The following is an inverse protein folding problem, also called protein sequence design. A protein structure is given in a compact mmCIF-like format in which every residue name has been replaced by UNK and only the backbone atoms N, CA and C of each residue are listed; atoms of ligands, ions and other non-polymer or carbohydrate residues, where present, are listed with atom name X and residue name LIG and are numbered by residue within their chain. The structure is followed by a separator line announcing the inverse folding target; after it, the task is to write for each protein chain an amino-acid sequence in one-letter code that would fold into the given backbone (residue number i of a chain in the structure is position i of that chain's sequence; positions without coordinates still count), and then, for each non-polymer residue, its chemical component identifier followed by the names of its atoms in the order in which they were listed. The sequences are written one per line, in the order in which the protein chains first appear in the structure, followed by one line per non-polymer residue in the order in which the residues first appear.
data_IF_748603062594
#
_entry.id   IF_748603062594
#
_cell.length_a   1.000
_cell.length_b   1.000
_cell.length_c   1.000
_cell.angle_alpha   90.00
_cell.angle_beta   90.00
_cell.angle_gamma   90.00
#
_symmetry.space_group_name_H-M   'P 1'
#
loop_
_entity.id
_entity.type
_entity.pdbx_description
1 polymer ?
#
# COMPACT_ATOMS: atom_id res chain seq x y z
N UNK A 1 -62.83 -33.54 -8.11
CA UNK A 1 -62.43 -34.48 -9.43
C UNK A 1 -61.83 -33.26 -10.09
N UNK A 2 -60.38 -33.97 -10.36
CA UNK A 2 -59.21 -33.45 -10.62
C UNK A 2 -58.66 -34.23 -12.08
N UNK A 3 -58.18 -33.69 -12.99
CA UNK A 3 -58.42 -33.98 -14.64
C UNK A 3 -56.87 -34.20 -14.19
N UNK A 4 -55.64 -35.06 -14.99
CA UNK A 4 -54.00 -34.97 -15.00
C UNK A 4 -54.58 -34.16 -16.80
N UNK A 5 -53.37 -33.88 -17.51
CA UNK A 5 -52.08 -35.27 -17.63
C UNK A 5 -51.01 -33.99 -17.95
N UNK A 6 -49.91 -34.84 -17.76
CA UNK A 6 -49.25 -35.98 -18.87
C UNK A 6 -48.28 -34.90 -19.98
N UNK A 7 -47.36 -35.21 -19.70
CA UNK A 7 -46.20 -34.42 -21.04
C UNK A 7 -45.01 -34.54 -20.78
N UNK A 8 -43.82 -35.80 -20.63
CA UNK A 8 -42.33 -35.85 -20.95
C UNK A 8 -42.20 -35.68 -22.12
N UNK A 9 -41.27 -34.77 -22.90
CA UNK A 9 -40.25 -35.05 -23.54
C UNK A 9 -39.29 -34.41 -24.46
N UNK A 10 -37.88 -34.48 -24.68
CA UNK A 10 -36.93 -33.99 -25.86
C UNK A 10 -36.18 -32.65 -26.47
N UNK A 11 -35.26 -32.13 -25.82
CA UNK A 11 -34.47 -32.01 -26.45
C UNK A 11 -32.70 -32.00 -25.84
N UNK A 12 -32.30 -33.02 -25.98
CA UNK A 12 -30.72 -33.26 -25.58
C UNK A 12 -30.13 -33.63 -27.10
N UNK A 13 -28.85 -32.37 -27.20
CA UNK A 13 -27.47 -33.02 -27.74
C UNK A 13 -27.39 -32.09 -28.71
N UNK A 14 -25.99 -31.16 -28.91
CA UNK A 14 -24.91 -30.87 -29.64
C UNK A 14 -23.75 -30.20 -28.95
N UNK A 15 -23.20 -30.79 -28.57
CA UNK A 15 -21.60 -30.14 -28.14
C UNK A 15 -20.66 -31.32 -29.23
N UNK A 16 -20.04 -30.24 -29.84
CA UNK A 16 -18.77 -30.89 -30.73
C UNK A 16 -17.66 -31.36 -30.40
N UNK A 17 -17.42 -32.96 -30.27
CA UNK A 17 -16.36 -33.16 -29.86
C UNK A 17 -15.10 -32.41 -30.75
N UNK A 18 -14.21 -31.93 -30.22
CA UNK A 18 -12.64 -31.73 -30.61
C UNK A 18 -11.75 -32.79 -30.22
N UNK A 19 -10.69 -33.61 -31.43
CA UNK A 19 -9.81 -34.19 -31.38
C UNK A 19 -8.69 -34.44 -30.07
N UNK A 20 -8.24 -35.21 -29.81
CA UNK A 20 -7.16 -34.92 -29.13
C UNK A 20 -6.01 -35.47 -29.96
N UNK A 21 -4.88 -34.45 -30.49
CA UNK A 21 -3.66 -34.95 -31.01
C UNK A 21 -2.46 -35.02 -29.97
N UNK A 22 -2.00 -36.43 -29.92
CA UNK A 22 -0.68 -36.87 -28.94
C UNK A 22 0.32 -36.86 -30.06
N UNK A 23 1.41 -36.02 -30.11
CA UNK A 23 2.31 -36.12 -30.59
C UNK A 23 3.81 -35.04 -30.28
N UNK A 24 4.33 -35.86 -29.60
CA UNK A 24 5.99 -35.58 -29.11
C UNK A 24 7.25 -35.72 -30.26
N UNK A 25 7.47 -34.46 -30.73
CA UNK A 25 8.49 -34.48 -31.52
C UNK A 25 10.03 -33.05 -30.97
N UNK A 26 10.52 -33.95 -30.15
CA UNK A 26 11.90 -33.51 -30.15
C UNK A 26 12.55 -33.40 -31.78
N UNK A 27 12.96 -31.90 -31.74
CA UNK A 27 13.72 -32.03 -32.44
C UNK A 27 15.10 -30.51 -32.01
N UNK A 28 15.75 -31.60 -32.00
CA UNK A 28 17.14 -30.53 -31.71
C UNK A 28 17.93 -29.72 -32.68
N UNK A 29 18.23 -28.11 -33.22
CA UNK A 29 18.68 -27.77 -33.37
C UNK A 29 19.98 -27.28 -32.63
N UNK A 30 21.62 -27.72 -33.18
CA UNK A 30 22.46 -26.99 -32.99
C UNK A 30 22.89 -25.77 -33.75
N UNK A 31 23.70 -25.32 -32.88
CA UNK A 31 24.96 -24.31 -33.33
C UNK A 31 24.41 -23.29 -34.12
N UNK A 32 24.50 -21.64 -33.87
CA UNK A 32 25.09 -21.08 -35.06
C UNK A 32 25.53 -19.96 -34.04
N UNK A 33 27.23 -19.92 -34.10
CA UNK A 33 27.93 -18.33 -33.75
C UNK A 33 27.63 -17.28 -34.74
N UNK A 34 27.16 -16.18 -34.23
CA UNK A 34 27.63 -14.99 -35.09
C UNK A 34 27.51 -13.55 -34.05
N UNK A 35 28.93 -13.63 -33.64
CA UNK A 35 29.99 -12.23 -34.27
C UNK A 35 29.48 -10.80 -33.59
N UNK A 36 30.59 -10.44 -33.05
CA UNK A 36 30.89 -9.24 -32.28
C UNK A 36 30.37 -8.30 -33.16
N UNK A 37 29.59 -7.23 -32.98
CA UNK A 37 29.95 -6.27 -33.73
C UNK A 37 29.86 -4.74 -32.30
N UNK A 38 31.38 -4.56 -32.54
CA UNK A 38 31.47 -3.32 -31.64
C UNK A 38 30.74 -1.78 -32.20
N UNK A 39 29.71 -1.21 -32.06
CA UNK A 39 29.71 0.10 -32.30
C UNK A 39 29.76 1.14 -31.09
N UNK A 40 31.33 1.67 -31.18
CA UNK A 40 31.59 3.07 -30.58
C UNK A 40 31.10 4.46 -31.50
N UNK A 41 30.01 4.97 -30.71
CA UNK A 41 29.50 6.15 -31.81
C UNK A 41 29.03 7.11 -30.67
N UNK A 42 30.14 8.37 -29.71
CA UNK A 42 29.91 9.55 -30.05
C UNK A 42 28.84 10.32 -29.08
N UNK A 43 28.52 10.75 -27.99
CA UNK A 43 27.27 11.81 -27.33
C UNK A 43 27.61 13.23 -28.27
N UNK A 44 25.96 13.66 -28.62
CA UNK A 44 26.08 14.84 -28.94
C UNK A 44 24.60 15.23 -27.78
N UNK A 45 25.84 16.48 -26.66
CA UNK A 45 24.85 16.95 -25.75
C UNK A 45 24.44 17.63 -27.00
N UNK A 46 23.21 18.13 -26.82
CA UNK A 46 22.59 19.59 -27.06
C UNK A 46 22.36 20.38 -25.89
N UNK A 47 22.94 21.31 -26.00
CA UNK A 47 22.55 22.65 -24.58
C UNK A 47 21.82 23.09 -25.59
N UNK A 48 20.46 23.83 -24.67
CA UNK A 48 20.00 25.40 -25.15
C UNK A 48 21.07 26.40 -24.67
N UNK A 49 21.16 27.31 -25.62
CA UNK A 49 21.70 28.82 -25.66
C UNK A 49 20.44 29.66 -24.97
N UNK A 50 20.51 30.06 -23.80
CA UNK A 50 20.51 31.46 -23.39
C UNK A 50 21.32 32.05 -22.76
N UNK A 51 21.69 33.71 -23.79
CA UNK A 51 22.71 34.46 -23.55
C UNK A 51 22.63 35.56 -22.26
N UNK A 52 24.12 36.08 -22.11
CA UNK A 52 24.36 36.74 -20.88
C UNK A 52 24.17 37.85 -20.66
N UNK A 53 22.93 38.47 -20.03
CA UNK A 53 22.75 39.96 -19.31
C UNK A 53 21.96 40.03 -18.17
N UNK A 54 22.40 39.90 -16.79
CA UNK A 54 23.01 40.78 -16.36
C UNK A 54 21.82 41.52 -15.13
N UNK A 55 22.63 40.63 -13.93
CA UNK A 55 22.70 41.30 -12.58
C UNK A 55 21.27 42.29 -11.93
N UNK A 56 20.76 41.66 -11.33
CA UNK A 56 20.59 42.46 -9.62
C UNK A 56 19.99 41.32 -9.35
N UNK A 57 20.10 41.00 -7.60
CA UNK A 57 19.88 40.03 -6.33
C UNK A 57 20.12 41.27 -5.27
N UNK A 58 19.80 41.92 -5.03
CA UNK A 58 20.03 43.12 -3.71
C UNK A 58 19.44 41.20 -3.13
N UNK A 59 20.28 41.05 -1.83
CA UNK A 59 20.12 41.05 -0.48
C UNK A 59 18.79 40.60 0.49
N UNK A 60 18.49 39.38 1.52
CA UNK A 60 17.85 39.55 2.32
C UNK A 60 16.13 40.01 2.37
N UNK A 61 15.33 39.22 1.97
CA UNK A 61 14.50 39.17 2.47
C UNK A 61 14.09 37.39 2.90
N UNK A 62 13.52 37.03 4.22
CA UNK A 62 12.90 35.75 5.03
C UNK A 62 13.29 34.89 4.11
N UNK A 63 14.52 33.81 4.19
CA UNK A 63 14.56 32.39 4.56
C UNK A 63 12.60 32.00 4.94
N UNK A 64 12.34 32.46 5.82
CA UNK A 64 10.46 32.06 7.02
C UNK A 64 9.47 32.46 5.39
N UNK A 65 9.66 32.97 4.52
CA UNK A 65 8.84 33.08 3.66
C UNK A 65 8.46 31.87 2.70
N UNK A 66 9.54 30.74 2.36
CA UNK A 66 9.72 30.06 1.68
C UNK A 66 8.91 28.50 2.32
N UNK A 67 8.73 28.72 4.01
CA UNK A 67 8.16 27.41 5.04
C UNK A 67 6.63 27.50 5.24
N UNK A 68 6.17 28.41 4.28
CA UNK A 68 4.59 28.76 4.36
C UNK A 68 4.22 28.69 2.76
N UNK A 69 4.50 28.08 1.89
CA UNK A 69 3.54 27.39 0.97
C UNK A 69 2.97 26.44 1.59
N UNK A 70 1.93 26.47 1.44
CA UNK A 70 0.81 25.94 2.72
C UNK A 70 1.08 24.19 1.92
N UNK A 71 1.52 24.08 1.27
CA UNK A 71 1.54 22.02 1.23
C UNK A 71 0.72 21.40 2.30
N UNK A 72 -0.76 21.78 1.80
CA UNK A 72 -1.71 20.95 2.83
C UNK A 72 -1.22 19.93 3.29
N UNK A 73 -1.02 19.09 4.45
CA UNK A 73 -0.78 17.49 4.96
C UNK A 73 -1.49 16.90 4.07
N UNK A 74 -0.21 15.57 3.09
CA UNK A 74 -0.44 13.96 2.27
C UNK A 74 -2.01 14.21 3.11
N UNK A 75 -3.16 13.52 1.89
CA UNK A 75 -3.89 12.32 2.30
C UNK A 75 -3.17 10.78 2.41
N UNK A 76 -3.67 10.73 3.89
CA UNK A 76 -2.77 9.55 4.10
C UNK A 76 -4.02 8.27 4.01
N UNK A 77 -3.83 7.11 3.70
CA UNK A 77 -4.78 5.92 3.53
C UNK A 77 -4.06 4.59 3.78
N UNK A 78 -4.82 4.53 5.61
CA UNK A 78 -3.73 2.81 6.01
C UNK A 78 -4.96 1.69 5.38
N UNK A 79 -4.55 0.72 5.86
CA UNK A 79 -4.99 -0.48 5.22
C UNK A 79 -4.79 -1.80 5.90
N UNK A 80 -6.04 -2.28 6.40
CA UNK A 80 -5.60 -3.64 7.36
C UNK A 80 -6.39 -4.32 5.91
N UNK A 81 -5.91 -5.38 5.56
CA UNK A 81 -6.46 -6.31 4.46
C UNK A 81 -6.73 -7.13 5.32
N UNK A 82 -6.89 -7.67 6.26
CA UNK A 82 -7.50 -8.90 6.43
C UNK A 82 -9.44 -9.06 6.54
N UNK A 83 -10.40 -10.20 6.17
CA UNK A 83 -11.19 -10.19 6.29
C UNK A 83 -12.20 -9.18 7.45
N UNK A 84 -11.94 -8.95 8.28
CA UNK A 84 -12.38 -7.91 9.52
C UNK A 84 -11.92 -6.90 9.35
N UNK A 85 -10.45 -6.26 8.19
CA UNK A 85 -9.40 -5.44 8.36
C UNK A 85 -10.63 -3.78 7.70
N UNK A 86 -10.17 -2.75 7.43
CA UNK A 86 -10.57 -1.36 6.88
C UNK A 86 -9.61 -1.10 5.56
N UNK A 87 -10.27 -0.05 5.42
CA UNK A 87 -9.62 1.12 4.65
C UNK A 87 -9.74 2.45 5.56
N UNK A 88 -8.54 3.41 5.94
CA UNK A 88 -8.73 4.44 6.54
C UNK A 88 -8.50 5.75 5.07
N UNK A 89 -9.22 6.94 5.15
CA UNK A 89 -8.61 7.49 4.77
C UNK A 89 -8.62 8.96 5.76
N UNK A 90 -7.61 9.30 6.31
CA UNK A 90 -7.14 10.51 6.88
C UNK A 90 -6.74 12.24 6.14
N UNK A 91 -7.36 12.73 6.31
CA UNK A 91 -7.14 14.38 5.77
C UNK A 91 -7.04 15.21 6.59
N UNK A 92 -5.34 16.00 7.24
CA UNK A 92 -5.28 16.39 8.54
C UNK A 92 -4.80 17.66 7.50
N UNK A 93 -5.76 18.92 8.53
CA UNK A 93 -5.47 20.27 7.83
C UNK A 93 -4.36 20.83 8.47
N UNK A 94 -3.91 20.25 9.71
CA UNK A 94 -2.36 20.70 10.12
C UNK A 94 -1.92 19.54 10.42
N UNK A 95 -0.05 19.31 10.73
CA UNK A 95 0.20 18.33 11.35
C UNK A 95 0.44 18.18 12.36
N UNK A 96 0.13 17.25 13.21
CA UNK A 96 0.13 17.16 14.72
C UNK A 96 0.78 18.11 15.75
N UNK A 97 1.20 18.94 16.54
CA UNK A 97 2.77 19.46 16.82
C UNK A 97 3.39 18.58 17.77
N UNK A 98 4.63 17.89 18.23
CA UNK A 98 5.35 16.97 19.13
C UNK A 98 4.44 17.64 20.81
N UNK A 99 3.98 17.01 21.09
CA UNK A 99 3.67 16.52 22.48
C UNK A 99 1.94 16.43 22.59
N UNK A 100 1.43 16.70 21.32
CA UNK A 100 -0.18 16.26 20.88
C UNK A 100 -0.82 15.35 21.94
N UNK A 101 -1.58 15.15 22.28
CA UNK A 101 -2.52 13.81 22.79
C UNK A 101 -3.35 13.16 21.88
N UNK A 102 -3.76 13.82 21.30
CA UNK A 102 -4.76 13.51 20.09
C UNK A 102 -4.82 14.25 18.57
N UNK A 103 -5.24 14.06 17.87
CA UNK A 103 -5.10 14.35 16.22
C UNK A 103 -6.55 15.23 16.24
N UNK A 104 -6.61 16.53 16.08
CA UNK A 104 -7.35 17.49 16.14
C UNK A 104 -7.28 17.85 14.64
N UNK A 105 -8.43 18.59 14.09
CA UNK A 105 -9.17 18.86 12.87
C UNK A 105 -8.65 18.46 11.49
N UNK A 106 -9.01 16.56 11.83
CA UNK A 106 -8.70 15.72 11.25
C UNK A 106 -10.14 15.08 10.50
N UNK A 107 -10.31 14.92 9.46
CA UNK A 107 -11.07 14.10 8.24
C UNK A 107 -10.89 12.80 7.89
N UNK A 108 -12.07 11.99 8.89
CA UNK A 108 -11.79 10.37 8.70
C UNK A 108 -12.75 10.08 7.48
N UNK A 109 -12.28 9.06 6.96
CA UNK A 109 -13.17 7.96 6.06
C UNK A 109 -13.06 6.47 6.28
N UNK A 110 -14.25 5.80 6.20
CA UNK A 110 -13.79 4.36 6.97
C UNK A 110 -14.48 3.35 6.32
N UNK A 111 -14.05 2.59 5.65
CA UNK A 111 -14.57 1.48 4.51
C UNK A 111 -14.34 0.09 5.28
N UNK A 112 -15.17 -0.40 5.64
CA UNK A 112 -14.92 -1.74 6.03
C UNK A 112 -14.49 -3.16 4.83
N UNK A 113 -13.53 -3.45 4.40
CA UNK A 113 -13.11 -4.80 4.23
C UNK A 113 -14.31 -5.43 3.32
N UNK A 114 -14.53 -5.18 1.78
CA UNK A 114 -15.40 -6.22 1.39
C UNK A 114 -14.97 -6.81 1.43
N UNK A 115 -15.76 -8.04 1.65
CA UNK A 115 -15.68 -9.34 1.67
C UNK A 115 -16.79 -10.61 1.07
N UNK A 116 -16.80 -11.37 0.51
CA UNK A 116 -17.75 -12.53 -0.63
C UNK A 116 -18.02 -13.38 -0.01
N UNK A 117 -18.88 -14.22 0.47
CA UNK A 117 -18.98 -15.24 0.92
C UNK A 117 -19.08 -16.61 -0.08
N UNK A 118 -17.47 -17.21 0.15
CA UNK A 118 -17.70 -18.39 -0.91
C UNK A 118 -18.31 -19.61 -0.26
N UNK A 119 -18.60 -20.50 -0.86
CA UNK A 119 -19.37 -21.94 -0.74
C UNK A 119 -18.11 -22.55 -1.22
N UNK A 120 -17.18 -22.96 0.01
CA UNK A 120 -15.83 -23.85 -0.46
C UNK A 120 -16.57 -25.33 -0.48
N UNK A 121 -17.59 -25.62 0.18
CA UNK A 121 -17.60 -27.04 0.41
C UNK A 121 -19.23 -26.74 0.66
N UNK A 122 -20.05 -28.26 0.66
CA UNK A 122 -21.95 -28.29 0.70
C UNK A 122 -21.96 -27.56 2.30
N UNK A 123 -21.10 -28.23 2.85
CA UNK A 123 -20.89 -27.78 4.08
C UNK A 123 -20.65 -26.29 4.92
N UNK A 124 -19.53 -25.71 4.24
CA UNK A 124 -18.58 -24.84 4.36
C UNK A 124 -18.64 -23.43 3.84
N UNK A 125 -18.84 -22.36 4.35
CA UNK A 125 -18.49 -21.15 3.85
C UNK A 125 -17.67 -20.51 4.32
N UNK A 126 -16.67 -19.56 2.87
CA UNK A 126 -15.50 -18.78 3.45
C UNK A 126 -15.79 -17.29 3.16
N UNK A 127 -15.30 -16.59 3.91
CA UNK A 127 -14.53 -15.06 3.61
C UNK A 127 -13.33 -14.97 2.59
N UNK A 128 -13.88 -14.24 1.43
CA UNK A 128 -12.71 -14.04 0.66
C UNK A 128 -13.01 -12.61 0.23
N UNK A 129 -11.85 -11.35 0.24
CA UNK A 129 -12.09 -10.03 -0.02
C UNK A 129 -12.69 -10.37 -1.39
N UNK A 130 -13.38 -9.31 -1.35
CA UNK A 130 -14.33 -9.33 -3.17
C UNK A 130 -13.50 -8.07 -4.00
N UNK A 131 -12.77 -8.33 -4.40
CA UNK A 131 -12.49 -7.77 -6.04
C UNK A 131 -12.79 -6.71 -6.42
N UNK A 132 -14.19 -6.62 -6.96
CA UNK A 132 -14.94 -5.96 -7.82
C UNK A 132 -15.61 -5.01 -6.72
N UNK A 133 -15.74 -5.13 -5.35
CA UNK A 133 -15.93 -3.96 -4.54
C UNK A 133 -14.83 -3.09 -4.14
N UNK A 134 -13.55 -4.23 -3.74
CA UNK A 134 -12.83 -3.22 -3.71
C UNK A 134 -11.62 -2.49 -4.49
N UNK A 135 -12.23 -2.80 -5.74
CA UNK A 135 -11.67 -1.99 -7.28
C UNK A 135 -12.89 -0.93 -7.36
N UNK A 136 -13.87 -1.15 -6.98
CA UNK A 136 -14.64 0.03 -7.05
C UNK A 136 -14.54 1.22 -5.92
N UNK A 137 -13.82 0.86 -4.80
CA UNK A 137 -13.62 1.73 -3.19
C UNK A 137 -12.53 2.62 -4.31
N UNK A 138 -11.12 1.38 -4.52
CA UNK A 138 -9.88 2.45 -5.37
C UNK A 138 -10.46 3.57 -6.33
N UNK A 139 -11.14 3.04 -7.17
CA UNK A 139 -11.70 3.86 -8.16
C UNK A 139 -12.04 5.33 -7.88
N UNK A 140 -12.76 5.50 -6.97
CA UNK A 140 -13.57 6.21 -6.62
C UNK A 140 -12.27 7.20 -5.59
N UNK A 141 -11.45 6.65 -4.57
CA UNK A 141 -10.29 7.06 -4.14
C UNK A 141 -9.58 7.89 -5.57
N UNK A 142 -9.34 7.33 -6.30
CA UNK A 142 -8.43 7.62 -8.04
C UNK A 142 -9.33 9.03 -8.47
N UNK A 143 -10.65 8.76 -8.55
CA UNK A 143 -11.74 10.14 -9.03
C UNK A 143 -11.17 11.09 -8.14
N UNK A 144 -11.23 10.96 -7.04
CA UNK A 144 -11.24 12.34 -5.53
C UNK A 144 -9.50 12.80 -6.27
N UNK A 145 -8.85 11.85 -6.27
CA UNK A 145 -6.90 12.67 -6.41
C UNK A 145 -6.97 13.19 -7.40
N UNK A 146 -7.78 12.89 -8.74
CA UNK A 146 -7.32 13.91 -9.85
C UNK A 146 -8.80 14.77 -9.81
N UNK A 147 -9.43 15.09 -9.35
CA UNK A 147 -10.31 16.45 -8.90
C UNK A 147 -9.50 17.42 -8.41
N UNK A 148 -8.80 17.01 -7.53
CA UNK A 148 -7.80 17.56 -6.58
C UNK A 148 -6.39 18.41 -7.37
N UNK A 149 -5.96 19.79 -7.25
CA UNK A 149 -5.07 20.32 -7.61
C UNK A 149 -3.21 19.74 -6.90
N UNK A 150 -3.81 19.43 -5.96
CA UNK A 150 -2.34 18.63 -5.51
C UNK A 150 -2.25 18.04 -4.32
N UNK A 151 -2.98 16.38 -4.59
CA UNK A 151 -2.91 16.05 -3.28
C UNK A 151 -2.14 14.60 -4.08
N UNK A 152 -1.34 14.86 -3.16
CA UNK A 152 -0.21 13.19 -3.07
C UNK A 152 -0.85 12.08 -2.42
N UNK A 153 -1.22 10.95 -2.46
CA UNK A 153 -1.67 9.94 -1.46
C UNK A 153 -1.03 9.76 -1.09
N UNK A 154 -0.13 9.54 0.53
CA UNK A 154 0.28 8.45 0.63
C UNK A 154 -0.89 7.00 1.19
N UNK A 155 0.10 6.04 0.84
CA UNK A 155 -1.15 4.63 0.90
C UNK A 155 -0.06 4.02 1.27
N UNK A 156 -0.36 3.27 2.54
CA UNK A 156 0.39 2.34 3.74
C UNK A 156 -0.51 1.16 3.57
N UNK A 157 -0.43 0.00 3.58
CA UNK A 157 -0.94 -1.21 3.51
C UNK A 157 -0.12 -2.46 4.23
N UNK A 158 -0.75 -2.75 5.12
CA UNK A 158 -0.12 -3.71 6.39
C UNK A 158 -0.17 -4.82 5.31
N UNK A 159 1.54 -5.71 5.20
CA UNK A 159 1.86 -6.91 5.10
C UNK A 159 0.94 -7.96 5.73
N UNK A 160 0.66 -8.92 5.02
CA UNK A 160 0.21 -10.18 6.28
C UNK A 160 1.31 -11.02 6.29
N UNK A 161 1.20 -11.34 7.95
CA UNK A 161 2.44 -11.94 8.66
C UNK A 161 1.93 -13.56 8.96
N UNK A 162 1.20 -14.59 7.85
CA UNK A 162 0.66 -15.73 8.77
C UNK A 162 1.70 -16.92 8.85
N UNK A 163 1.82 -17.41 10.16
CA UNK A 163 2.80 -18.17 10.93
C UNK A 163 2.09 -19.44 10.57
N UNK A 164 2.88 -20.43 11.37
CA UNK A 164 3.39 -21.68 10.75
C UNK A 164 1.63 -22.75 11.70
N UNK A 165 0.98 -21.74 12.21
CA UNK A 165 0.00 -22.56 12.82
C UNK A 165 -1.00 -21.71 11.87
N UNK A 166 -1.49 -21.14 11.42
CA UNK A 166 -2.54 -20.68 10.48
C UNK A 166 -2.37 -21.70 9.58
N UNK A 167 -4.34 -22.23 8.81
CA UNK A 167 -4.45 -22.84 8.19
C UNK A 167 -3.90 -22.70 6.41
N UNK A 168 -3.74 -23.86 5.39
CA UNK A 168 -3.77 -23.20 4.31
C UNK A 168 -4.29 -22.03 3.43
N UNK A 169 -5.96 -22.53 3.57
CA UNK A 169 -6.69 -21.18 3.68
C UNK A 169 -6.49 -19.63 3.96
N UNK A 170 -6.17 -19.59 5.23
CA UNK A 170 -5.98 -18.90 5.63
C UNK A 170 -4.27 -17.75 5.07
N UNK A 171 -3.85 -18.37 4.68
CA UNK A 171 -2.20 -18.29 4.00
C UNK A 171 -3.19 -17.67 2.59
N UNK A 172 -3.93 -18.54 2.11
CA UNK A 172 -4.26 -18.12 0.55
C UNK A 172 -5.15 -16.98 0.68
N UNK A 173 -6.01 -16.57 2.02
CA UNK A 173 -7.06 -15.66 2.16
C UNK A 173 -6.58 -14.29 2.70
N UNK A 174 -5.63 -14.18 3.30
CA UNK A 174 -4.62 -12.69 3.45
C UNK A 174 -3.36 -12.80 2.28
N UNK A 175 -2.63 -13.57 1.53
CA UNK A 175 -2.31 -13.20 0.52
C UNK A 175 -3.21 -12.78 -1.07
N UNK A 176 -3.95 -13.09 -0.89
CA UNK A 176 -5.24 -12.92 -1.80
C UNK A 176 -5.81 -11.67 -1.84
N UNK A 177 -6.15 -11.31 -0.58
CA UNK A 177 -6.72 -9.56 -0.37
C UNK A 177 -6.02 -8.83 -0.28
N UNK A 178 -4.36 -9.19 0.34
CA UNK A 178 -3.30 -7.85 0.26
C UNK A 178 -3.04 -7.60 -1.39
N UNK A 179 -2.82 -8.63 -2.04
CA UNK A 179 -3.04 -8.69 -3.79
C UNK A 179 -3.86 -8.36 -4.35
N UNK A 180 -5.34 -7.98 -3.96
CA UNK A 180 -6.12 -7.20 -4.44
C UNK A 180 -6.38 -6.24 -3.95
N UNK A 181 -6.04 -5.94 -3.07
CA UNK A 181 -5.48 -4.38 -2.52
C UNK A 181 -4.49 -3.81 -3.16
N UNK A 182 -3.41 -4.25 -3.33
CA UNK A 182 -2.18 -3.94 -3.27
C UNK A 182 -2.07 -3.56 -5.15
N UNK A 183 -2.50 -4.47 -5.79
CA UNK A 183 -3.06 -4.62 -7.53
C UNK A 183 -3.88 -3.36 -7.86
N UNK A 184 -5.03 -3.31 -7.06
CA UNK A 184 -5.94 -2.75 -7.09
C UNK A 184 -5.25 -0.69 -7.40
N UNK A 185 -4.62 -0.53 -6.11
CA UNK A 185 -3.89 0.96 -5.95
C UNK A 185 -2.95 1.38 -7.09
N UNK A 186 -2.16 0.04 -7.43
CA UNK A 186 -0.83 0.51 -8.26
C UNK A 186 -1.62 0.31 -9.65
N UNK A 187 -2.72 -0.38 -9.37
CA UNK A 187 -3.19 -0.22 -11.69
C UNK A 187 -3.99 1.45 -11.91
N UNK A 188 -4.01 2.24 -10.06
CA UNK A 188 -4.75 3.43 -10.45
C UNK A 188 -3.26 4.26 -10.08
N UNK A 189 -2.36 3.94 -10.45
CA UNK A 189 -1.23 4.74 -10.31
C UNK A 189 -0.98 5.04 -8.50
N UNK A 190 -1.40 4.71 -7.29
CA UNK A 190 -0.75 5.23 -6.11
C UNK A 190 0.16 4.34 -5.92
N UNK A 191 1.19 5.28 -5.10
CA UNK A 191 2.49 4.88 -4.85
C UNK A 191 2.20 4.13 -3.69
N UNK A 192 2.34 2.61 -3.13
CA UNK A 192 1.58 1.94 -1.90
C UNK A 192 3.03 1.68 -1.61
N UNK A 193 3.08 1.83 -0.11
CA UNK A 193 3.75 1.59 0.68
C UNK A 193 3.43 0.56 1.99
N UNK A 194 4.67 -0.70 1.64
CA UNK A 194 3.97 -1.56 2.42
C UNK A 194 4.63 -1.97 4.02
N UNK A 195 3.91 -2.02 4.82
CA UNK A 195 4.41 -2.06 5.94
C UNK A 195 3.88 -3.47 7.12
N UNK A 196 4.63 -4.03 8.30
CA UNK A 196 4.82 -4.98 8.56
C UNK A 196 3.74 -4.51 10.00
N UNK A 197 3.27 -5.65 10.80
CA UNK A 197 2.02 -5.26 11.92
C UNK A 197 2.98 -5.02 12.55
N UNK A 198 4.37 -5.77 13.08
CA UNK A 198 5.81 -5.43 14.01
C UNK A 198 5.90 -3.74 13.96
N UNK A 199 5.99 -3.54 13.08
CA UNK A 199 6.94 -2.56 13.05
C UNK A 199 5.81 -1.30 13.65
N UNK A 200 4.88 -0.64 12.52
CA UNK A 200 3.72 0.10 12.90
C UNK A 200 3.36 -0.02 14.78
N UNK A 201 3.06 -1.85 14.95
CA UNK A 201 2.74 -2.01 16.44
C UNK A 201 3.70 -1.31 17.69
N UNK A 202 5.06 -1.59 17.46
CA UNK A 202 5.91 -1.09 18.07
C UNK A 202 5.90 0.83 18.35
N UNK A 203 6.15 1.17 17.08
CA UNK A 203 6.19 2.27 17.82
C UNK A 203 5.09 3.39 17.97
N UNK A 204 3.57 2.16 18.17
CA UNK A 204 2.70 2.55 18.30
C UNK A 204 2.09 1.82 20.06
N UNK A 205 3.26 1.69 20.41
CA UNK A 205 3.25 0.56 21.76
C UNK A 205 1.96 0.08 22.23
N UNK A 206 1.69 -1.07 20.87
CA UNK A 206 0.22 -2.16 21.01
C UNK A 206 0.95 -3.23 21.73
N UNK A 207 2.29 -3.96 21.19
CA UNK A 207 2.91 -4.44 21.08
C UNK A 207 2.50 -5.54 22.40
N UNK A 208 1.60 -6.67 22.28
CA UNK A 208 0.78 -7.85 23.20
C UNK A 208 -0.32 -6.87 23.73
N UNK A 209 -1.01 -5.92 22.91
CA UNK A 209 -2.38 -4.81 23.98
C UNK A 209 -3.43 -5.39 23.30
N UNK A 210 -3.25 -6.47 21.83
CA UNK A 210 -4.30 -7.35 21.33
C UNK A 210 -5.39 -6.08 20.52
N UNK A 211 -6.57 -6.52 20.25
CA UNK A 211 -7.51 -5.56 19.46
C UNK A 211 -7.89 -4.73 20.18
N UNK A 212 -8.09 -4.87 21.45
CA UNK A 212 -8.96 -4.08 21.72
C UNK A 212 -8.11 -3.27 22.27
N UNK A 213 -6.61 -3.39 22.61
CA UNK A 213 -5.33 -2.32 22.30
C UNK A 213 -5.60 -1.12 21.52
N UNK A 214 -5.45 -1.61 20.33
CA UNK A 214 -5.89 -1.21 18.74
C UNK A 214 -7.12 0.29 19.03
N UNK A 215 -8.28 -1.03 19.38
CA UNK A 215 -9.56 -0.06 19.29
C UNK A 215 -9.10 1.11 20.43
N UNK A 216 -9.09 1.15 21.52
CA UNK A 216 -8.55 2.23 22.60
C UNK A 216 -7.69 3.79 22.49
N UNK A 217 -6.63 2.73 21.43
CA UNK A 217 -5.98 3.47 21.28
C UNK A 217 -6.01 4.65 20.14
N UNK A 218 -7.04 4.58 19.11
CA UNK A 218 -7.72 4.92 17.89
C UNK A 218 -8.67 5.16 18.65
N UNK A 219 -9.38 5.48 19.33
CA UNK A 219 -10.19 6.14 20.00
C UNK A 219 -9.51 7.26 20.55
N UNK A 220 -8.29 7.27 21.65
CA UNK A 220 -7.96 8.59 21.92
C UNK A 220 -7.13 9.22 21.16
N UNK A 221 -6.42 8.19 20.29
CA UNK A 221 -5.88 9.44 19.35
C UNK A 221 -6.55 10.23 18.50
N UNK A 222 -7.90 9.94 17.84
CA UNK A 222 -8.86 10.30 17.23
C UNK A 222 -10.19 10.47 17.60
N UNK A 223 -10.12 11.29 18.60
CA UNK A 223 -11.10 11.73 19.81
C UNK A 223 -13.06 12.31 18.88
N UNK A 224 -12.51 12.75 17.70
CA UNK A 224 -13.55 12.85 17.00
C UNK A 224 -13.97 11.63 15.98
N UNK A 225 -13.68 10.78 15.81
CA UNK A 225 -13.75 9.71 14.96
C UNK A 225 -13.95 8.40 16.05
N UNK A 226 -14.64 8.63 17.78
CA UNK A 226 -14.39 7.88 18.42
C UNK A 226 -15.47 6.96 18.02
N UNK A 227 -16.85 8.01 17.54
CA UNK A 227 -18.05 7.24 17.76
C UNK A 227 -18.22 5.99 16.19
N UNK A 228 -17.32 6.38 15.46
CA UNK A 228 -17.25 4.91 14.04
C UNK A 228 -16.09 3.47 14.71
N UNK A 229 -15.67 3.65 16.28
CA UNK A 229 -14.88 2.96 16.92
C UNK A 229 -15.99 2.55 18.28
N UNK A 230 -17.12 2.57 18.20
CA UNK A 230 -18.08 2.15 19.89
C UNK A 230 -17.68 0.62 19.80
N UNK A 231 -17.80 -0.36 18.66
CA UNK A 231 -18.38 -1.56 18.23
C UNK A 231 -16.51 -2.37 18.84
N UNK A 232 -17.04 -3.66 19.44
CA UNK A 232 -15.54 -4.18 19.80
C UNK A 232 -14.96 -4.84 18.20
N UNK A 233 -16.19 -5.17 17.17
CA UNK A 233 -15.28 -5.90 15.91
C UNK A 233 -15.27 -4.39 15.15
N UNK A 234 -15.00 -3.58 15.75
CA UNK A 234 -14.35 -2.17 14.73
C UNK A 234 -12.85 -2.25 15.04
N UNK A 235 -12.00 -3.36 15.56
CA UNK A 235 -10.56 -2.84 15.52
C UNK A 235 -10.09 -2.91 14.39
N UNK A 236 -10.61 -3.85 13.25
CA UNK A 236 -9.94 -3.43 11.57
C UNK A 236 -9.96 -2.31 12.02
N UNK A 237 -11.17 -1.79 11.29
CA UNK A 237 -11.09 0.38 11.41
C UNK A 237 -10.59 0.97 12.60
N UNK A 238 -10.11 0.30 13.75
CA UNK A 238 -8.94 0.80 14.28
C UNK A 238 -7.52 1.10 14.10
N UNK A 239 -7.39 -0.59 13.25
CA UNK A 239 -5.90 -0.81 12.84
C UNK A 239 -5.44 0.38 11.92
N UNK A 240 -6.72 0.14 10.49
CA UNK A 240 -6.53 0.88 9.33
C UNK A 240 -6.18 2.34 9.71
N UNK A 241 -6.64 2.97 10.37
CA UNK A 241 -6.96 4.24 11.35
C UNK A 241 -5.21 4.31 11.69
N UNK A 242 -4.77 3.87 12.43
CA UNK A 242 -3.29 3.51 13.31
C UNK A 242 -2.42 3.50 12.39
N UNK A 243 -2.72 2.41 11.47
CA UNK A 243 -1.45 2.26 10.07
C UNK A 243 -1.22 4.09 9.54
N UNK A 244 -2.46 4.68 8.86
CA UNK A 244 -2.45 5.67 8.72
C UNK A 244 -1.64 6.64 9.67
N UNK A 245 -2.12 6.92 11.23
CA UNK A 245 -1.60 7.72 11.89
C UNK A 245 0.05 7.62 12.14
N UNK A 246 0.65 6.28 12.08
CA UNK A 246 1.95 5.84 12.24
C UNK A 246 2.82 6.19 10.92
N UNK A 247 2.29 6.27 9.63
CA UNK A 247 2.59 7.03 8.41
C UNK A 247 2.32 8.44 8.50
N UNK A 248 1.63 9.07 8.93
CA UNK A 248 1.42 10.31 9.10
C UNK A 248 3.04 10.56 9.84
N UNK A 249 3.91 10.23 10.88
CA UNK A 249 4.56 10.44 11.20
C UNK A 249 4.79 10.09 12.96
N UNK A 250 3.15 9.84 13.37
CA UNK A 250 2.92 9.66 15.07
C UNK A 250 3.63 8.49 15.55
N UNK A 251 4.99 8.67 16.55
CA UNK A 251 5.09 7.69 17.47
C UNK A 251 4.51 7.72 18.95
N UNK A 252 4.83 6.84 19.60
CA UNK A 252 3.90 6.62 21.43
C UNK A 252 5.40 6.79 21.96
N UNK A 253 5.99 7.25 22.90
CA UNK A 253 6.97 6.97 24.20
C UNK A 253 6.65 6.08 24.82
N UNK A 254 7.57 5.04 25.03
CA UNK A 254 7.15 4.22 25.98
C UNK A 254 6.90 4.46 27.42
N UNK A 255 7.72 5.46 28.08
CA UNK A 255 8.15 6.51 29.31
C UNK A 255 6.68 7.18 29.41
N UNK A 256 6.65 8.08 28.60
CA UNK A 256 5.51 9.14 28.83
C UNK A 256 4.06 8.57 28.23
N UNK A 257 4.15 8.25 27.39
CA UNK A 257 2.75 7.41 26.77
C UNK A 257 2.33 9.23 25.66
N UNK A 258 3.36 10.08 25.34
CA UNK A 258 3.32 10.84 24.55
C UNK A 258 2.99 10.75 23.18
N UNK A 259 2.39 11.59 22.23
CA UNK A 259 3.16 11.03 21.01
C UNK A 259 3.73 12.56 20.43
N UNK A 260 4.87 11.53 19.85
CA UNK A 260 5.87 12.27 19.13
C UNK A 260 5.66 12.23 17.09
N UNK A 261 5.75 13.40 16.85
CA UNK A 261 5.43 13.45 15.45
C UNK A 261 6.74 13.65 14.63
N UNK A 262 8.18 12.43 14.24
CA UNK A 262 8.63 12.49 13.11
C UNK A 262 8.35 12.39 11.92
N UNK A 263 8.47 13.63 11.37
CA UNK A 263 8.63 13.70 9.63
C UNK A 263 8.92 12.60 9.07
N UNK A 264 8.02 12.32 7.98
CA UNK A 264 7.98 11.53 7.09
C UNK A 264 9.84 11.93 6.70
N UNK A 265 10.68 11.08 7.17
CA UNK A 265 12.33 10.97 6.19
C UNK A 265 11.55 11.09 4.24
N UNK A 266 11.82 11.84 3.83
CA UNK A 266 11.56 11.87 2.09
C UNK A 266 12.88 10.39 2.24
N UNK A 267 12.60 9.68 1.56
CA UNK A 267 13.95 8.33 1.20
C UNK A 267 14.42 9.21 0.26
N UNK A 268 15.66 9.95 0.10
CA UNK A 268 16.73 9.81 -0.81
C UNK A 268 17.04 8.59 -0.85
N UNK A 269 16.54 8.47 -2.23
CA UNK A 269 16.90 7.43 -3.37
C UNK A 269 18.75 7.94 -2.99
N UNK A 270 19.23 6.68 -2.63
CA UNK A 270 20.72 6.70 -2.07
C UNK A 270 21.61 7.11 -3.91
N UNK A 271 21.98 7.83 -4.06
CA UNK A 271 22.35 8.08 -5.05
C UNK A 271 23.41 7.22 -5.51
N UNK A 272 23.02 6.59 -7.19
CA UNK A 272 24.38 5.17 -7.46
C UNK A 272 25.95 5.72 -7.47
N UNK A 273 26.07 7.01 -6.92
CA UNK A 273 27.53 7.32 -6.65
C UNK A 273 27.71 7.00 -5.35
N UNK A 274 26.97 6.69 -4.44
CA UNK A 274 26.91 6.79 -3.13
C UNK A 274 27.51 5.30 -2.86
N UNK A 275 26.48 4.66 -3.76
CA UNK A 275 26.95 2.65 -3.97
C UNK A 275 28.23 2.65 -4.58
N UNK A 276 28.43 3.07 -5.29
CA UNK A 276 29.68 3.40 -6.35
C UNK A 276 31.36 3.53 -5.09
N UNK A 277 30.84 4.17 -4.14
CA UNK A 277 32.27 4.77 -3.50
C UNK A 277 33.02 3.72 -2.33
N UNK A 278 31.85 2.54 -2.37
CA UNK A 278 32.33 1.72 -1.01
C UNK A 278 33.16 0.43 -1.86
N UNK A 279 33.17 0.52 -3.05
CA UNK A 279 33.77 -0.94 -3.13
C UNK A 279 35.67 -0.66 -3.67
N UNK A 280 35.86 0.42 -3.78
CA UNK A 280 37.29 1.17 -4.24
C UNK A 280 38.41 0.95 -2.76
N UNK A 281 38.33 0.64 -1.68
CA UNK A 281 38.73 0.81 -0.51
C UNK A 281 39.17 -0.79 0.19
N UNK A 282 39.28 -1.82 -0.79
CA UNK A 282 40.23 -2.84 0.17
C UNK A 282 40.93 -3.69 -0.73
N UNK A 283 42.00 -2.94 -1.39
CA UNK A 283 43.38 -3.68 -2.12
C UNK A 283 44.33 -2.72 -1.94
N UNK A 284 45.33 -3.38 -0.66
CA UNK A 284 46.66 -3.06 -0.37
C UNK A 284 47.09 -4.59 0.02
N UNK A 285 47.21 -5.42 -0.53
CA UNK A 285 48.16 -5.76 -0.22
C UNK A 285 48.87 -5.76 0.51
N UNK A 286 49.52 -6.07 1.70
CA UNK A 286 50.73 -6.08 2.36
C UNK A 286 51.60 -7.94 2.06
N UNK A 287 51.98 -7.81 1.07
CA UNK A 287 53.39 -8.93 0.77
C UNK A 287 54.67 -8.26 1.66
N UNK A 288 54.61 -8.65 2.66
CA UNK A 288 56.44 -9.25 2.74
C UNK A 288 56.91 -10.05 4.27
N UNK A 289 57.65 -10.93 4.33
CA UNK A 289 58.36 -11.70 4.87
C UNK A 289 58.08 -12.21 6.30
#
# INVERSE_FOLDING_TARGET
MLRTPAGLSVYLKRLGTLPLSTGVRKTSLAGRQQSVVKNSSHATLIKPILGPDALSISNHSSVSGKLEALQRPPVIIGIDPDSNGALAVIEVQSYPQPGAQVIEDVVVRLHDNPCEVLQATKQRKRRQADSTAIASIVRSLAAERCSSDSQDARVVLEMPQPNRLNGKWSWYACGHSFGVWHGALTSQGFKVETVTSRAWKIDLQLNGKGKEGSRLLAIRLFPTAADLLKRKKDHGRAEAMLIAAWALGLRIQPDSGDVTVVPPVETQEASLDDLLSEEDADDTDTVDS
#
